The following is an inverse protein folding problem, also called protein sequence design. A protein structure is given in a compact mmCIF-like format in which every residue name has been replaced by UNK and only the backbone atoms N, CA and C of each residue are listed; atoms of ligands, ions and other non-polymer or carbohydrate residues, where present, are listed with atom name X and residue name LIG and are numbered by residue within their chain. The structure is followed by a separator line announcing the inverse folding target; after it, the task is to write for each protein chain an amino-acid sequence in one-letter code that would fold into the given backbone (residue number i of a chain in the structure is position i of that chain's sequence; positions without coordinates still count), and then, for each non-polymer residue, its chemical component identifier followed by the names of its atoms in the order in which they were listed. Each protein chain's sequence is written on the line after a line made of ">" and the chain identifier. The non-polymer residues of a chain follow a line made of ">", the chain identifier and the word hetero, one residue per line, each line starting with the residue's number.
data_IF_134244939597
#
_entry.id   IF_134244939597
#
_cell.length_a   1.000
_cell.length_b   1.000
_cell.length_c   1.000
_cell.angle_alpha   90.00
_cell.angle_beta   90.00
_cell.angle_gamma   90.00
#
_symmetry.space_group_name_H-M   'P 1'
#
loop_
_entity.id
_entity.type
_entity.pdbx_description
1 polymer ?
#
# COMPACT_ATOMS: atom_id res chain seq x y z
N UNK A 1 14.21 -8.67 2.27
CA UNK A 1 13.44 -9.49 1.21
C UNK A 1 12.80 -8.21 0.15
N UNK A 2 12.50 -8.82 -0.65
CA UNK A 2 11.92 -8.10 -1.91
C UNK A 2 10.29 -7.72 -1.60
N UNK A 3 10.10 -6.13 -2.01
CA UNK A 3 8.78 -5.83 -1.35
C UNK A 3 8.28 -4.94 -2.23
N UNK A 4 7.07 -4.49 -2.76
CA UNK A 4 6.27 -3.48 -3.62
C UNK A 4 5.57 -2.83 -2.51
N UNK A 5 4.97 -1.23 -2.71
CA UNK A 5 4.30 -0.54 -2.22
C UNK A 5 3.80 0.57 -3.22
N UNK A 6 2.37 0.65 -3.55
CA UNK A 6 1.86 1.76 -4.45
C UNK A 6 2.07 2.83 -3.13
N UNK A 7 2.10 4.25 -3.54
CA UNK A 7 1.91 5.33 -2.88
C UNK A 7 2.29 6.33 -3.47
N UNK A 8 1.67 8.01 -2.71
CA UNK A 8 1.32 9.09 -3.01
C UNK A 8 2.91 9.90 -3.39
N UNK A 9 2.64 10.80 -4.45
CA UNK A 9 3.58 11.81 -4.96
C UNK A 9 4.69 12.41 -3.49
N UNK A 10 3.64 12.91 -2.63
CA UNK A 10 4.28 13.20 -1.79
C UNK A 10 4.74 12.77 -0.45
N UNK A 11 4.58 11.11 -0.46
CA UNK A 11 5.30 9.94 0.26
C UNK A 11 6.31 9.65 -0.17
N UNK A 12 6.26 9.62 -1.51
CA UNK A 12 7.57 8.78 -1.84
C UNK A 12 8.67 9.84 -1.95
N UNK A 13 8.11 11.33 -2.43
CA UNK A 13 9.53 12.52 -1.90
C UNK A 13 9.79 12.89 -0.44
N UNK A 14 9.08 12.18 0.34
CA UNK A 14 9.37 12.55 1.81
C UNK A 14 10.23 11.11 2.46
N UNK A 15 10.08 10.03 2.14
CA UNK A 15 11.26 8.48 1.32
C UNK A 15 12.02 8.97 0.96
N UNK A 16 12.43 9.76 -0.13
CA UNK A 16 13.38 10.16 -0.63
C UNK A 16 14.48 11.20 -0.09
N UNK A 17 13.47 11.56 0.77
CA UNK A 17 14.17 13.11 1.52
C UNK A 17 15.18 12.01 2.77
N UNK A 18 14.66 10.78 3.02
CA UNK A 18 15.05 10.23 4.21
C UNK A 18 14.26 10.33 5.83
N UNK A 19 12.74 11.05 5.13
CA UNK A 19 12.61 11.42 6.25
C UNK A 19 11.55 9.47 6.98
N UNK A 20 11.88 9.56 8.17
CA UNK A 20 10.62 8.64 9.12
C UNK A 20 9.35 9.09 8.72
N UNK A 21 8.73 8.15 7.69
CA UNK A 21 7.39 8.25 7.68
C UNK A 21 6.50 6.98 8.97
N UNK A 22 5.88 8.12 9.40
CA UNK A 22 4.90 6.90 10.47
C UNK A 22 2.96 7.10 9.72
N UNK A 23 2.90 5.78 10.16
CA UNK A 23 1.08 5.63 9.58
C UNK A 23 0.58 4.56 10.63
N UNK A 24 0.19 5.34 11.75
CA UNK A 24 -0.76 4.73 13.05
C UNK A 24 -2.07 3.83 12.31
N UNK A 25 -3.09 4.10 11.11
CA UNK A 25 -4.33 3.45 10.86
C UNK A 25 -4.15 1.94 11.09
N UNK A 26 -5.27 1.73 11.82
CA UNK A 26 -5.10 -0.02 12.31
C UNK A 26 -6.81 0.02 11.58
N UNK A 27 -6.33 -0.64 10.09
CA UNK A 27 -7.33 -1.08 9.44
C UNK A 27 -7.94 -2.22 9.95
N UNK A 28 -7.44 -3.24 10.76
CA UNK A 28 -8.68 -4.32 11.11
C UNK A 28 -9.63 -3.58 12.50
N UNK A 29 -9.28 -2.53 12.94
CA UNK A 29 -10.79 -1.60 13.26
C UNK A 29 -11.35 -1.09 12.70
N UNK A 30 -11.00 -0.50 11.11
CA UNK A 30 -12.11 0.42 10.42
C UNK A 30 -13.00 -0.87 9.05
N UNK A 31 -12.49 -1.97 9.14
CA UNK A 31 -12.70 -2.86 8.38
C UNK A 31 -13.26 -4.60 9.07
N UNK A 32 -13.08 -4.55 10.33
CA UNK A 32 -13.17 -5.71 10.90
C UNK A 32 -12.32 -6.67 10.52
N UNK A 33 -12.71 -8.16 10.86
CA UNK A 33 -11.73 -9.25 10.51
C UNK A 33 -11.88 -9.31 9.04
N UNK A 34 -11.66 -8.42 8.48
CA UNK A 34 -11.07 -8.58 6.82
C UNK A 34 -9.93 -8.40 6.55
N UNK A 35 -9.04 -7.46 7.62
CA UNK A 35 -7.58 -7.37 7.51
C UNK A 35 -7.13 -7.44 9.01
N UNK A 36 -5.90 -7.57 9.02
CA UNK A 36 -4.57 -7.40 10.02
C UNK A 36 -4.14 -6.25 10.08
N UNK A 37 -3.73 -5.41 9.18
CA UNK A 37 -3.13 -4.96 8.46
C UNK A 37 -2.97 -3.23 8.92
N UNK A 38 -2.29 -3.03 9.65
CA UNK A 38 -1.67 -1.26 10.68
C UNK A 38 -0.35 -0.56 9.69
N UNK A 39 -0.61 0.37 9.74
CA UNK A 39 0.31 1.39 9.27
C UNK A 39 0.43 1.18 7.47
N UNK A 40 1.93 1.32 6.78
CA UNK A 40 2.31 1.12 5.63
C UNK A 40 1.88 -0.35 5.30
N UNK A 41 1.28 -0.89 4.62
CA UNK A 41 1.33 -2.10 3.51
C UNK A 41 2.01 -2.36 2.43
N UNK A 42 2.49 -3.43 2.34
CA UNK A 42 3.43 -3.83 1.19
C UNK A 42 3.27 -5.08 0.65
N UNK A 43 3.36 -5.49 -0.33
CA UNK A 43 3.22 -6.64 -1.12
C UNK A 43 4.45 -7.81 -1.77
N UNK A 44 4.05 -8.61 -2.17
CA UNK A 44 5.48 -9.58 -2.81
C UNK A 44 4.55 -9.59 -4.41
N UNK A 45 3.34 -9.99 -4.35
CA UNK A 45 3.01 -9.92 -5.87
C UNK A 45 3.77 -9.10 -6.85
N UNK A 46 4.07 -9.28 -7.85
CA UNK A 46 4.00 -8.51 -9.31
C UNK A 46 3.26 -7.32 -9.69
N UNK A 47 3.26 -5.97 -9.09
CA UNK A 47 2.87 -4.75 -9.63
C UNK A 47 1.89 -4.50 -10.45
N UNK A 48 1.76 -5.22 -11.51
CA UNK A 48 1.28 -5.77 -13.03
C UNK A 48 0.19 -6.58 -12.39
N UNK A 49 0.25 -7.28 -11.78
CA UNK A 49 -1.27 -8.01 -10.96
C UNK A 49 -1.78 -7.58 -10.11
N UNK A 50 -1.31 -6.64 -8.61
CA UNK A 50 -1.77 -5.89 -7.66
C UNK A 50 -2.48 -4.86 -8.09
N UNK A 51 -1.90 -3.94 -8.94
CA UNK A 51 -2.85 -2.63 -9.45
C UNK A 51 -4.30 -2.99 -9.63
N UNK A 52 -5.11 -4.47 -9.90
CA UNK A 52 -5.70 -4.77 -10.00
C UNK A 52 -6.92 -4.69 -8.71
N UNK A 53 -6.11 -5.51 -7.74
CA UNK A 53 -6.80 -5.91 -6.64
C UNK A 53 -6.85 -4.65 -5.55
N UNK A 54 -5.80 -3.47 -5.90
CA UNK A 54 -5.49 -2.50 -5.01
C UNK A 54 -6.38 -1.32 -5.34
N UNK A 55 -7.02 -1.43 -6.21
CA UNK A 55 -7.67 -0.14 -7.22
C UNK A 55 -8.37 0.46 -6.16
N UNK A 56 -8.63 1.66 -5.64
CA UNK A 56 -9.28 2.63 -5.53
C UNK A 56 -9.09 2.83 -4.05
N UNK A 57 -8.14 1.89 -3.06
CA UNK A 57 -7.67 1.88 -1.76
C UNK A 57 -6.06 2.30 -1.40
N UNK A 58 -5.52 2.33 -2.41
CA UNK A 58 -4.33 2.87 -2.39
C UNK A 58 -4.03 4.40 -3.42
N UNK A 59 -2.82 4.95 -3.47
CA UNK A 59 -2.40 5.78 -4.56
C UNK A 59 -1.53 5.40 -5.61
N UNK A 60 -1.97 5.77 -6.48
CA UNK A 60 -0.89 4.65 -7.69
C UNK A 60 0.22 5.83 -8.36
N UNK A 61 0.18 7.04 -7.69
CA UNK A 61 1.17 7.96 -8.24
C UNK A 61 2.90 7.52 -8.52
N UNK A 62 3.55 6.31 -7.28
CA UNK A 62 4.58 6.25 -7.68
C UNK A 62 4.21 4.32 -6.98
N UNK A 63 4.75 3.83 -8.09
CA UNK A 63 5.21 2.27 -7.23
C UNK A 63 6.63 2.04 -7.16
N UNK A 64 7.10 1.91 -5.93
CA UNK A 64 7.99 1.72 -5.20
C UNK A 64 8.59 -0.27 -4.96
N UNK A 65 9.90 -0.33 -5.41
CA UNK A 65 10.18 -1.74 -4.97
C UNK A 65 11.42 -1.39 -3.98
N UNK A 66 11.31 -2.09 -2.80
CA UNK A 66 12.14 -1.87 -2.01
C UNK A 66 12.93 -3.15 -1.38
N UNK A 67 14.21 -3.41 -0.59
CA UNK A 67 14.62 -4.32 0.10
C UNK A 67 14.49 -4.09 1.31
N UNK A 68 14.37 -4.60 2.27
CA UNK A 68 13.91 -4.63 3.67
C UNK A 68 14.09 -5.54 4.70
N UNK A 69 14.51 -5.61 5.59
CA UNK A 69 14.85 -6.83 6.72
C UNK A 69 13.68 -7.38 7.18
N UNK A 70 13.31 -8.83 7.25
CA UNK A 70 11.70 -9.41 7.69
C UNK A 70 11.29 -8.78 9.03
N UNK A 71 12.87 -8.39 10.11
CA UNK A 71 11.87 -8.31 11.29
C UNK A 71 11.54 -6.52 11.31
N UNK A 72 11.90 -5.83 9.94
CA UNK A 72 11.37 -4.30 10.19
C UNK A 72 9.57 -4.24 9.51
N UNK A 73 9.35 -5.64 9.37
CA UNK A 73 7.64 -5.66 8.68
C UNK A 73 7.31 -6.99 9.49
N UNK A 74 5.55 -6.51 9.79
CA UNK A 74 4.88 -7.76 10.29
C UNK A 74 3.65 -8.72 9.20
N UNK A 75 3.90 -9.69 8.88
CA UNK A 75 3.13 -10.50 7.90
C UNK A 75 1.74 -10.19 8.63
N UNK A 76 0.79 -9.62 8.01
CA UNK A 76 -0.73 -9.36 8.03
C UNK A 76 -1.80 -10.18 6.21
N UNK A 77 -2.74 -10.23 6.94
CA UNK A 77 -3.33 -10.31 5.76
C UNK A 77 -4.69 -9.13 5.22
N UNK A 78 -4.33 -8.75 3.58
CA UNK A 78 -5.94 -8.25 3.25
C UNK A 78 -7.18 -9.10 2.64
N UNK A 79 -8.00 -8.17 2.59
CA UNK A 79 -9.11 -9.10 2.21
C UNK A 79 -9.81 -8.40 1.44
N UNK A 80 -9.65 -8.70 0.10
CA UNK A 80 -9.81 -8.02 -1.46
C UNK A 80 -10.92 -8.75 -2.41
N UNK A 81 -11.34 -7.76 -3.49
CA UNK A 81 -12.20 -8.33 -4.86
C UNK A 81 -11.71 -9.33 -5.50
N UNK A 82 -12.34 -10.12 -5.85
CA UNK A 82 -11.46 -10.54 -7.22
C UNK A 82 -11.79 -9.58 -8.32
N UNK A 83 -10.93 -9.62 -9.22
CA UNK A 83 -11.06 -8.80 -10.17
C UNK A 83 -12.15 -9.16 -11.32
N UNK A 84 -13.28 -10.46 -11.45
CA UNK A 84 -14.32 -10.19 -11.59
C UNK A 84 -15.51 -9.87 -11.13
N UNK A 85 -15.68 -9.34 -10.01
CA UNK A 85 -15.82 -8.59 -8.83
C UNK A 85 -17.39 -9.55 -8.49
N UNK A 86 -17.05 -10.79 -8.76
CA UNK A 86 -17.91 -11.95 -8.24
C UNK A 86 -17.72 -12.90 -6.97
N UNK A 87 -16.83 -12.18 -6.16
CA UNK A 87 -15.54 -13.14 -5.35
C UNK A 87 -14.75 -12.17 -4.31
N UNK A 88 -14.24 -12.68 -3.17
CA UNK A 88 -13.46 -12.36 -2.07
C UNK A 88 -12.00 -12.97 -2.39
N UNK A 89 -10.58 -12.63 -2.41
CA UNK A 89 -9.62 -12.68 -2.49
C UNK A 89 -8.73 -12.81 -1.41
N UNK A 90 -8.14 -13.25 -0.46
CA UNK A 90 -7.16 -12.84 0.67
C UNK A 90 -5.15 -13.17 0.69
N UNK A 91 -5.04 -11.59 0.70
CA UNK A 91 -3.51 -11.53 -0.45
C UNK A 91 -2.65 -11.58 1.21
N UNK A 92 -1.61 -11.56 1.30
CA UNK A 92 -0.43 -11.67 2.42
C UNK A 92 -0.07 -10.43 1.96
N UNK A 93 0.06 -9.29 3.08
CA UNK A 93 0.82 -8.27 3.56
C UNK A 93 2.03 -8.10 4.33
N UNK A 94 2.63 -7.08 4.30
CA UNK A 94 4.14 -6.93 5.16
C UNK A 94 3.63 -6.03 5.46
N UNK A 95 3.18 -5.56 6.97
CA UNK A 95 2.95 -3.77 7.10
C UNK A 95 3.97 -3.65 8.15
N UNK A 96 4.14 -2.08 8.18
CA UNK A 96 4.93 -1.52 9.30
C UNK A 96 4.44 -0.31 9.94
N UNK A 97 4.59 0.60 10.99
CA UNK A 97 3.80 1.57 11.25
C UNK A 97 4.74 2.42 10.78
N UNK A 98 5.99 2.21 10.75
CA UNK A 98 6.99 3.37 10.53
C UNK A 98 7.93 2.93 9.43
N UNK A 99 8.25 3.67 8.34
CA UNK A 99 9.78 3.76 7.81
C UNK A 99 10.13 4.60 7.21
N UNK A 100 11.34 4.43 6.20
CA UNK A 100 12.36 5.20 5.70
C UNK A 100 13.10 4.20 4.89
N UNK A 101 13.70 5.54 4.08
CA UNK A 101 15.27 5.10 3.11
C UNK A 101 16.07 4.39 3.51
N UNK A 102 15.98 4.67 5.14
CA UNK A 102 18.07 3.69 5.48
C UNK A 102 17.34 2.43 5.88
N UNK A 103 16.14 1.49 6.33
CA UNK A 103 15.85 0.28 6.62
C UNK A 103 15.08 -0.36 5.45
N UNK A 104 14.48 0.58 4.60
CA UNK A 104 13.63 0.08 3.17
C UNK A 104 14.53 0.85 2.14
N UNK A 105 15.40 0.36 2.02
CA UNK A 105 16.49 0.61 0.60
C UNK A 105 16.08 0.09 -0.64
N UNK A 106 15.66 1.58 -1.33
CA UNK A 106 14.78 1.15 -3.00
C UNK A 106 15.88 0.86 -3.53
N UNK A 107 15.36 -0.19 -4.47
CA UNK A 107 16.08 -0.58 -5.87
C UNK A 107 15.58 0.16 -6.65
N UNK A 108 13.85 0.25 -7.37
CA UNK A 108 13.51 0.85 -8.15
C UNK A 108 12.24 1.77 -7.73
N UNK A 109 12.23 2.49 -8.57
CA UNK A 109 10.51 3.09 -8.66
C UNK A 109 10.08 3.34 -9.83
N UNK A 110 8.72 3.36 -10.44
CA UNK A 110 8.02 3.93 -11.80
C UNK A 110 7.08 4.51 -11.29
N UNK A 111 6.78 5.66 -12.35
CA UNK A 111 5.15 6.06 -12.37
C UNK A 111 4.02 5.83 -13.22
N UNK A 112 4.11 4.68 -13.77
CA UNK A 112 3.71 3.92 -14.98
C UNK A 112 2.31 3.84 -14.92
N UNK A 113 2.10 3.68 -13.53
CA UNK A 113 0.81 3.27 -12.93
C UNK A 113 -0.11 4.43 -12.73
N UNK A 114 0.29 5.28 -13.08
CA UNK A 114 -0.27 7.05 -12.40
C UNK A 114 -1.69 7.66 -12.32
N UNK A 115 -2.16 6.51 -14.17
CA UNK A 115 -3.06 6.83 -14.39
C UNK A 115 -4.02 5.75 -14.44
N UNK A 116 -3.45 4.58 -14.22
CA UNK A 116 -4.56 3.39 -13.65
C UNK A 116 -5.54 3.37 -13.60
N UNK A 117 -5.62 3.91 -12.30
CA UNK A 117 -7.20 4.59 -11.49
C UNK A 117 -6.75 5.36 -10.71
N UNK A 118 -8.00 6.06 -10.57
CA UNK A 118 -8.30 7.31 -9.26
C UNK A 118 -7.40 7.10 -8.05
N UNK A 119 -6.80 8.26 -7.72
CA UNK A 119 -5.85 7.74 -5.93
C UNK A 119 -6.85 8.21 -5.18
N UNK A 120 -6.82 6.82 -4.12
CA UNK A 120 -7.46 6.72 -2.81
C UNK A 120 -7.80 8.20 -2.40
N UNK A 121 -6.72 8.93 -2.22
CA UNK A 121 -6.72 9.79 -1.54
C UNK A 121 -7.59 11.27 -2.21
N UNK A 122 -7.47 11.27 -3.34
CA UNK A 122 -8.56 11.60 -4.47
C UNK A 122 -10.10 11.26 -4.41
N UNK A 123 -10.41 10.16 -4.49
CA UNK A 123 -11.50 9.59 -4.15
C UNK A 123 -12.23 9.97 -2.86
N UNK A 124 -11.25 9.34 -1.95
CA UNK A 124 -11.55 10.29 -0.25
C UNK A 124 -12.24 12.01 -0.32
N UNK A 125 -11.22 12.67 -0.86
CA UNK A 125 -11.97 13.92 -0.98
C UNK A 125 -12.95 14.38 -1.65
N UNK A 126 -13.01 13.46 -2.75
CA UNK A 126 -14.28 13.60 -3.87
C UNK A 126 -15.97 13.03 -2.97
N UNK A 127 -15.80 11.86 -2.08
CA UNK A 127 -16.56 11.37 -1.73
C UNK A 127 -16.19 11.01 -0.49
N UNK A 128 -16.42 11.71 0.53
CA UNK A 128 -15.71 11.94 2.20
C UNK A 128 -16.95 10.52 2.79
N UNK A 129 -18.51 10.46 2.47
CA UNK A 129 -19.46 9.81 2.78
C UNK A 129 -19.08 8.35 2.70
N UNK A 130 -18.10 7.52 1.53
CA UNK A 130 -18.23 6.59 1.24
C UNK A 130 -16.69 6.25 1.94
N UNK A 131 -16.13 6.83 2.57
CA UNK A 131 -14.95 6.67 3.34
C UNK A 131 -14.50 6.67 4.80
N UNK A 132 -16.10 6.98 5.54
CA UNK A 132 -15.94 7.04 7.07
C UNK A 132 -15.88 5.80 7.64
#
# INVERSE_FOLDING_TARGET
>A
MILHRFCSAKEFEAFQRGDLLVNNTDHSVKRGGASTSVGFCFFKEDPEEAKHWLSGIVDFDVCITVEVDESDVKKSRGRYSTVDMQGVMYKEEYCCKTYDNYRFRLIESTSSYSSYAPNHSTLKRMFPEIFI
#
